data_IF_500109768598
#
_entry.id   IF_500109768598
#
_cell.length_a   1.000
_cell.length_b   1.000
_cell.length_c   1.000
_cell.angle_alpha   90.00
_cell.angle_beta   90.00
_cell.angle_gamma   90.00
#
_symmetry.space_group_name_H-M   'P 1'
#
loop_
_entity.id
_entity.type
_entity.pdbx_description
1 polymer ?
#
# COMPACT_ATOMS: atom_id res chain seq x y z
N UNK A 1 1.14 -5.46 17.62
CA UNK A 1 0.66 -4.76 18.89
C UNK A 1 1.91 -4.50 19.76
N UNK A 2 2.04 -2.73 19.74
CA UNK A 2 3.39 -2.77 20.80
C UNK A 2 3.61 -3.55 22.18
N UNK A 3 4.50 -3.65 22.32
CA UNK A 3 5.46 -4.57 23.38
C UNK A 3 4.39 -3.95 24.55
N UNK A 4 4.19 -5.06 25.45
CA UNK A 4 3.11 -5.25 26.60
C UNK A 4 1.90 -4.39 26.53
N UNK A 5 1.16 -4.50 25.87
CA UNK A 5 -0.24 -4.10 25.59
C UNK A 5 -0.72 -5.67 24.34
N UNK A 6 -2.35 -5.10 24.96
CA UNK A 6 -2.98 -6.63 24.25
C UNK A 6 -4.59 -5.82 24.18
N UNK A 7 -5.19 -6.54 23.51
CA UNK A 7 -6.16 -5.66 23.11
C UNK A 7 -7.65 -5.25 23.87
N UNK A 8 -7.56 -6.47 24.71
CA UNK A 8 -8.33 -6.19 25.95
C UNK A 8 -7.98 -5.25 27.18
N UNK A 9 -6.63 -4.74 26.82
CA UNK A 9 -6.31 -3.42 28.15
C UNK A 9 -5.59 -2.40 27.37
N UNK A 10 -6.01 -2.07 26.52
CA UNK A 10 -5.41 -0.93 26.16
C UNK A 10 -5.86 0.39 26.54
N UNK A 11 -4.94 1.38 27.48
CA UNK A 11 -4.96 2.47 28.43
C UNK A 11 -5.64 3.80 27.34
N UNK A 12 -5.26 3.48 26.08
CA UNK A 12 -5.92 4.93 25.20
C UNK A 12 -6.03 4.40 23.67
N UNK A 13 -6.56 4.72 22.58
CA UNK A 13 -6.98 4.71 21.50
C UNK A 13 -5.47 4.75 20.55
N UNK A 14 -4.70 3.98 20.15
CA UNK A 14 -3.23 3.60 19.38
C UNK A 14 -3.05 4.50 18.12
N UNK A 15 -1.84 4.99 18.00
CA UNK A 15 -1.14 5.26 16.71
C UNK A 15 -1.32 3.50 15.90
N UNK A 16 -2.06 3.62 14.64
CA UNK A 16 -2.36 2.26 13.88
C UNK A 16 -1.31 2.54 12.50
N UNK A 17 -0.75 1.35 11.96
CA UNK A 17 -0.20 1.30 11.11
C UNK A 17 -1.00 0.60 10.32
N UNK A 18 -1.80 0.66 9.25
CA UNK A 18 -2.58 -0.40 8.53
C UNK A 18 -1.30 -0.83 7.39
N UNK A 19 -1.52 -1.87 7.36
CA UNK A 19 -0.78 -2.37 6.08
C UNK A 19 -0.92 -3.62 5.25
N UNK A 20 -1.38 -3.19 4.29
CA UNK A 20 -1.87 -4.14 3.55
C UNK A 20 -0.80 -4.99 2.44
N UNK A 21 -1.05 -6.29 2.56
CA UNK A 21 -0.54 -6.96 1.69
C UNK A 21 -0.16 -7.06 0.39
N UNK A 22 1.10 -7.04 0.08
CA UNK A 22 1.15 -7.63 -2.02
C UNK A 22 0.59 -8.79 -2.07
N UNK A 23 1.00 -8.77 -3.29
CA UNK A 23 -0.05 -9.75 -4.23
C UNK A 23 -0.31 -9.12 -5.48
N UNK A 24 -2.21 -8.87 -5.39
CA UNK A 24 -2.34 -9.15 -4.10
C UNK A 24 -2.91 -10.59 -3.51
N UNK A 25 -3.16 -11.74 -4.65
CA UNK A 25 -3.26 -13.09 -4.81
C UNK A 25 -2.04 -13.33 -3.80
N UNK A 26 -2.03 -13.07 -2.44
CA UNK A 26 -1.38 -13.84 -1.62
C UNK A 26 -2.12 -13.44 -0.10
N UNK A 27 -1.20 -13.92 0.85
CA UNK A 27 -1.98 -13.42 1.91
C UNK A 27 -0.93 -13.02 3.54
N UNK A 28 -1.80 -12.25 4.38
CA UNK A 28 -1.45 -12.55 5.45
C UNK A 28 -1.04 -13.82 6.51
N UNK A 29 -0.19 -14.52 7.26
CA UNK A 29 -0.21 -15.32 7.71
C UNK A 29 -0.23 -15.02 9.50
N UNK A 30 -0.46 -15.50 10.26
CA UNK A 30 -0.38 -15.77 11.55
C UNK A 30 1.34 -16.02 12.04
N UNK A 31 2.22 -14.84 12.19
CA UNK A 31 3.65 -15.52 12.41
C UNK A 31 4.32 -14.34 12.75
N UNK A 32 5.70 -14.37 12.95
CA UNK A 32 6.74 -13.49 13.11
C UNK A 32 7.29 -12.95 11.59
N UNK A 33 7.17 -11.70 11.80
CA UNK A 33 6.83 -10.40 10.74
C UNK A 33 8.56 -9.73 11.44
N UNK A 34 9.63 -9.55 10.55
CA UNK A 34 10.84 -8.77 11.34
C UNK A 34 10.05 -6.90 11.13
N UNK A 35 9.61 -6.88 9.77
CA UNK A 35 8.49 -5.42 9.87
C UNK A 35 7.79 -5.25 10.42
N UNK A 36 6.63 -5.73 10.92
CA UNK A 36 5.79 -5.83 12.11
C UNK A 36 6.15 -5.77 13.36
N UNK A 37 7.57 -6.31 13.86
CA UNK A 37 8.01 -6.54 14.90
C UNK A 37 8.70 -5.22 15.04
N UNK A 38 9.47 -4.90 14.39
CA UNK A 38 10.33 -3.45 14.00
C UNK A 38 8.60 -1.87 14.43
N UNK A 39 7.99 -1.95 13.72
CA UNK A 39 6.78 -1.37 13.87
C UNK A 39 6.42 -1.04 14.95
N UNK A 40 5.91 -2.11 15.86
CA UNK A 40 5.30 -2.59 17.17
C UNK A 40 6.52 -2.19 18.13
N UNK A 41 7.29 -2.01 17.97
CA UNK A 41 8.52 -2.14 18.88
C UNK A 41 8.76 -0.31 18.86
N UNK A 42 8.50 0.33 17.86
CA UNK A 42 8.25 2.38 17.93
C UNK A 42 7.15 2.23 18.69
N UNK A 43 6.13 1.74 18.83
CA UNK A 43 4.58 2.14 19.82
C UNK A 43 3.49 2.10 19.14
N UNK A 44 3.91 1.67 17.56
CA UNK A 44 2.97 1.68 16.47
C UNK A 44 2.02 0.33 16.71
N UNK A 45 0.50 0.15 16.60
CA UNK A 45 -0.59 -1.30 16.63
C UNK A 45 -0.38 -0.74 14.75
N UNK A 46 0.22 -2.43 14.27
CA UNK A 46 0.07 -2.28 13.07
C UNK A 46 -1.09 -3.75 12.85
N UNK A 47 -2.03 -3.41 11.51
CA UNK A 47 -2.99 -3.88 11.32
C UNK A 47 -3.11 -4.36 10.09
N UNK A 48 -2.87 -5.64 10.22
CA UNK A 48 -2.66 -6.58 8.83
C UNK A 48 -4.12 -7.37 8.53
N UNK A 49 -4.35 -7.18 7.26
CA UNK A 49 -6.56 -7.43 6.57
C UNK A 49 -6.13 -8.02 5.69
N UNK A 50 -6.58 -9.73 5.25
CA UNK A 50 -6.94 -10.17 4.44
C UNK A 50 -8.24 -9.78 3.42
N UNK A 51 -8.08 -9.04 2.79
CA UNK A 51 -8.81 -8.00 1.92
C UNK A 51 -9.31 -9.85 1.08
N UNK A 52 -10.97 -9.46 0.25
CA UNK A 52 -11.05 -9.67 -0.68
C UNK A 52 -10.10 -9.92 -2.02
N UNK A 53 -10.05 -11.56 -2.38
CA UNK A 53 -8.60 -11.69 -3.45
C UNK A 53 -7.30 -12.54 -2.50
N UNK A 54 -7.52 -12.45 -1.45
CA UNK A 54 -6.45 -13.10 -0.69
C UNK A 54 -6.67 -14.60 -0.52
N UNK A 55 -5.69 -14.90 -0.54
CA UNK A 55 -5.30 -16.61 -1.22
C UNK A 55 -5.76 -17.43 0.11
N UNK A 56 -5.97 -18.24 0.34
CA UNK A 56 -6.50 -19.41 1.17
C UNK A 56 -7.91 -19.44 1.75
N UNK A 57 -8.74 -18.55 1.42
CA UNK A 57 -10.34 -18.12 1.98
C UNK A 57 -11.65 -19.09 0.78
N UNK A 58 -10.40 -20.13 -0.48
CA UNK A 58 -11.19 -20.04 -1.13
C UNK A 58 -11.74 -19.52 -2.54
N UNK A 59 -12.48 -20.26 -3.57
CA UNK A 59 -11.96 -19.34 -4.87
C UNK A 59 -13.31 -18.22 -5.17
N UNK A 60 -14.64 -18.49 -4.77
CA UNK A 60 -15.49 -17.58 -4.48
C UNK A 60 -15.02 -15.43 -3.70
N UNK A 61 -14.24 -16.19 -2.29
CA UNK A 61 -13.18 -15.05 -1.87
C UNK A 61 -12.30 -14.53 -2.86
N UNK A 62 -11.63 -15.14 -3.48
CA UNK A 62 -10.48 -15.09 -4.72
C UNK A 62 -11.37 -13.88 -5.89
N UNK A 63 -12.34 -14.53 -6.24
CA UNK A 63 -12.83 -14.18 -7.34
C UNK A 63 -13.90 -12.96 -7.61
N UNK A 64 -13.82 -13.11 -5.83
CA UNK A 64 -15.00 -11.30 -5.66
C UNK A 64 -13.79 -10.25 -5.67
N UNK A 65 -12.38 -10.33 -6.18
CA UNK A 65 -11.66 -9.36 -6.64
C UNK A 65 -11.12 -9.16 -7.81
N UNK A 66 -12.25 -9.55 -8.89
CA UNK A 66 -12.03 -9.70 -10.45
C UNK A 66 -12.16 -8.43 -10.38
N UNK A 67 -11.16 -7.84 -11.21
CA UNK A 67 -11.70 -5.99 -11.47
C UNK A 67 -12.34 -5.25 -10.76
N UNK A 68 -11.68 -5.33 -8.95
CA UNK A 68 -11.92 -4.64 -8.17
C UNK A 68 -11.29 -4.32 -7.66
N UNK A 69 -9.24 -3.93 -7.88
CA UNK A 69 -8.66 -2.98 -7.59
C UNK A 69 -8.96 -1.21 -7.35
N UNK A 70 -9.11 -0.46 -6.45
CA UNK A 70 -9.16 0.77 -5.87
C UNK A 70 -10.97 0.76 -5.61
N UNK A 71 -11.47 -0.57 -5.58
CA UNK A 71 -12.97 -0.43 -5.76
C UNK A 71 -13.27 -1.27 -3.94
N UNK A 72 -13.90 -2.75 -4.41
CA UNK A 72 -14.27 -3.46 -3.24
C UNK A 72 -13.11 -4.08 -2.32
N UNK A 73 -12.27 -4.11 -3.17
CA UNK A 73 -10.99 -4.41 -2.13
C UNK A 73 -10.38 -3.26 -1.29
N UNK A 74 -10.60 -1.84 -2.28
CA UNK A 74 -10.00 -0.93 -0.84
C UNK A 74 -11.00 -0.70 0.12
N UNK A 75 -12.62 -1.02 -0.11
CA UNK A 75 -13.46 -0.69 0.81
C UNK A 75 -12.83 -1.52 1.94
N UNK A 76 -12.57 -2.78 1.63
CA UNK A 76 -12.78 -3.95 3.27
C UNK A 76 -11.48 -3.26 3.63
N UNK A 77 -10.54 -2.98 3.04
CA UNK A 77 -9.12 -2.29 4.06
C UNK A 77 -9.76 -0.81 4.69
N UNK A 78 -10.94 0.12 3.95
CA UNK A 78 -11.24 1.48 4.26
C UNK A 78 -12.75 0.89 5.97
N UNK A 79 -12.94 -0.02 5.70
CA UNK A 79 -13.93 -1.13 6.37
C UNK A 79 -13.62 -1.51 7.49
N UNK A 80 -12.03 -1.90 7.35
CA UNK A 80 -10.94 -2.53 8.63
C UNK A 80 -10.83 -1.08 9.37
N UNK A 81 -10.46 0.18 8.89
CA UNK A 81 -10.26 1.12 9.99
C UNK A 81 -11.27 1.72 10.70
N UNK A 82 -12.27 1.85 10.25
CA UNK A 82 -13.58 2.07 10.43
C UNK A 82 -14.16 1.24 11.52
N UNK A 83 -13.69 -0.05 12.08
CA UNK A 83 -13.93 -0.95 12.84
C UNK A 83 -13.24 -0.69 13.85
N UNK A 84 -11.61 -0.27 13.56
CA UNK A 84 -10.83 -0.07 14.50
C UNK A 84 -11.19 1.21 15.40
N UNK A 85 -11.55 2.27 14.72
CA UNK A 85 -12.18 3.64 15.40
C UNK A 85 -12.84 3.42 15.95
N UNK A 86 -14.23 2.51 15.70
CA UNK A 86 -15.22 2.10 16.56
C UNK A 86 -15.05 1.40 17.73
N UNK A 87 -14.27 0.11 17.35
CA UNK A 87 -13.56 -0.34 18.53
C UNK A 87 -12.85 0.49 19.53
N UNK A 88 -12.84 1.69 19.44
CA UNK A 88 -11.69 2.32 20.20
C UNK A 88 -10.61 1.91 20.29
N UNK A 89 -9.62 1.21 19.10
CA UNK A 89 -8.42 0.11 18.77
C UNK A 89 -7.36 1.69 18.62
N UNK A 90 -7.80 2.65 17.47
CA UNK A 90 -7.54 3.37 16.52
C UNK A 90 -7.44 4.66 17.49
N UNK A 91 -6.45 5.67 17.51
CA UNK A 91 -6.86 6.83 17.42
C UNK A 91 -6.85 7.60 15.89
N UNK A 92 -8.58 8.01 15.46
CA UNK A 92 -8.72 8.02 14.07
C UNK A 92 -7.91 9.26 13.48
N UNK A 93 -6.95 9.93 14.47
CA UNK A 93 -6.24 11.71 14.02
C UNK A 93 -4.56 10.98 13.68
N UNK A 94 -4.26 9.95 14.11
CA UNK A 94 -3.13 8.41 14.24
C UNK A 94 -3.17 7.35 13.43
N UNK A 95 -3.41 7.44 11.93
CA UNK A 95 -3.53 6.45 11.38
C UNK A 95 -2.83 6.56 9.80
N UNK A 96 -2.18 5.34 10.08
CA UNK A 96 -1.00 5.52 8.19
C UNK A 96 -1.37 4.47 7.88
N UNK A 97 -1.38 4.59 6.65
CA UNK A 97 -1.53 3.34 5.94
C UNK A 97 0.56 3.19 5.08
N UNK A 98 0.73 2.07 5.41
CA UNK A 98 1.81 1.48 4.75
C UNK A 98 2.03 -0.16 3.91
N UNK A 99 2.04 -0.11 2.23
CA UNK A 99 2.31 -1.16 1.48
C UNK A 99 3.30 -1.44 0.79
N UNK A 100 3.26 -2.72 0.43
CA UNK A 100 4.41 -2.68 -0.65
C UNK A 100 3.36 -3.44 -1.99
N UNK A 101 4.10 -3.31 -3.56
CA UNK A 101 3.77 -4.08 -4.27
C UNK A 101 2.20 -3.44 -4.67
N UNK A 102 1.12 -4.63 -4.42
CA UNK A 102 -0.17 -4.19 -4.82
C UNK A 102 -0.51 -3.52 -3.28
N UNK A 103 0.23 -3.83 -2.31
CA UNK A 103 0.04 -3.08 -0.74
C UNK A 103 0.51 -1.35 -1.17
N UNK A 104 1.67 -1.39 -2.02
CA UNK A 104 1.67 0.10 -2.36
C UNK A 104 0.64 0.82 -3.14
N UNK A 105 0.09 0.21 -3.74
CA UNK A 105 -0.68 0.63 -4.56
C UNK A 105 -1.87 1.10 -3.74
N UNK A 106 -2.79 -0.05 -2.64
CA UNK A 106 -3.31 0.33 -1.85
C UNK A 106 -3.27 1.46 -0.59
N UNK A 107 -1.91 1.16 -0.61
CA UNK A 107 -1.70 2.76 0.14
C UNK A 107 -2.13 3.84 -0.52
N UNK A 108 -1.65 4.32 -1.74
CA UNK A 108 -1.95 5.02 -2.63
C UNK A 108 -3.40 5.79 -2.86
N UNK A 109 -4.14 3.90 -2.99
CA UNK A 109 -5.68 4.37 -3.36
C UNK A 109 -6.42 4.63 -2.38
N UNK A 110 -6.18 4.49 -0.72
CA UNK A 110 -6.28 4.66 0.25
C UNK A 110 -6.36 6.22 0.34
N UNK A 111 -4.83 6.88 0.61
CA UNK A 111 -4.79 8.23 0.57
C UNK A 111 -5.43 9.19 -0.78
N UNK A 112 -5.83 8.43 -1.84
CA UNK A 112 -6.56 9.25 -3.02
C UNK A 112 -7.86 8.97 -2.60
N UNK A 113 -8.15 8.23 -2.46
CA UNK A 113 -9.57 7.92 -2.13
C UNK A 113 -10.70 7.84 -0.71
N UNK A 114 -9.72 7.90 0.25
CA UNK A 114 -10.31 8.15 1.79
C UNK A 114 -9.28 8.91 2.39
N UNK A 115 -9.12 10.43 2.00
CA UNK A 115 -7.83 11.17 2.23
C UNK A 115 -7.72 11.67 3.34
N UNK A 116 -9.16 11.49 4.11
CA UNK A 116 -9.68 12.06 5.90
C UNK A 116 -9.05 10.94 6.45
N UNK A 117 -8.56 9.52 5.84
CA UNK A 117 -8.46 8.41 6.94
C UNK A 117 -7.14 8.54 7.40
N UNK A 118 -6.27 9.32 6.61
CA UNK A 118 -5.19 8.93 6.77
C UNK A 118 -4.17 10.25 7.22
N UNK A 119 -2.99 10.13 8.42
CA UNK A 119 -2.46 11.03 8.42
C UNK A 119 -1.19 11.37 7.88
N UNK A 120 -0.65 10.09 7.31
CA UNK A 120 0.30 9.89 6.52
C UNK A 120 0.54 8.36 5.71
N UNK A 121 1.32 8.43 4.33
CA UNK A 121 1.24 7.34 3.85
C UNK A 121 2.67 6.79 3.41
N UNK A 122 3.08 5.82 3.06
CA UNK A 122 4.39 5.19 2.63
C UNK A 122 3.95 3.94 1.93
N UNK A 123 4.56 4.18 0.45
CA UNK A 123 4.27 3.40 -0.87
C UNK A 123 5.62 2.50 -0.86
N UNK A 124 6.11 1.67 -1.00
CA UNK A 124 7.21 0.92 -1.01
C UNK A 124 6.82 -0.06 -2.52
N UNK A 125 7.47 0.64 -3.70
CA UNK A 125 7.35 -0.55 -4.71
C UNK A 125 5.90 -0.66 -5.43
N UNK A 126 5.10 0.54 -5.57
CA UNK A 126 3.93 -0.31 -5.55
C UNK A 126 3.27 0.76 -6.73
N UNK A 127 2.04 0.38 -7.48
CA UNK A 127 1.71 0.63 -8.42
C UNK A 127 0.89 2.14 -8.26
N UNK A 128 0.93 2.75 -9.16
CA UNK A 128 -0.07 4.00 -9.34
C UNK A 128 -0.63 4.77 -10.69
N UNK A 129 -0.62 3.92 -11.19
CA UNK A 129 -1.59 3.95 -12.69
C UNK A 129 -1.81 2.47 -13.40
N UNK A 130 -2.94 1.86 -13.16
CA UNK A 130 -3.21 0.45 -13.71
C UNK A 130 -3.04 0.26 -15.48
N UNK A 131 -3.18 1.46 -16.21
CA UNK A 131 -3.25 1.25 -18.10
C UNK A 131 -1.19 0.88 -18.03
N UNK A 132 -0.52 2.29 -17.37
CA UNK A 132 1.27 1.71 -17.24
C UNK A 132 1.80 0.65 -17.03
N UNK A 133 0.83 0.46 -15.69
CA UNK A 133 1.21 -0.62 -14.83
C UNK A 133 1.30 -2.00 -15.94
N UNK A 134 0.23 -2.47 -16.35
CA UNK A 134 -0.44 -3.23 -18.21
C UNK A 134 0.36 -3.31 -19.32
N UNK A 135 0.84 -2.06 -19.46
CA UNK A 135 1.78 -1.76 -20.57
C UNK A 135 3.37 -2.41 -20.03
N UNK A 136 3.46 -2.44 -19.25
CA UNK A 136 4.80 -2.40 -18.62
C UNK A 136 5.32 -3.88 -17.80
N UNK A 137 4.36 -4.95 -17.88
CA UNK A 137 4.12 -6.25 -17.75
C UNK A 137 5.54 -6.90 -18.31
N UNK A 138 6.48 -7.28 -17.78
CA UNK A 138 7.47 -7.86 -17.57
C UNK A 138 7.75 -9.28 -18.81
N UNK A 139 8.27 -9.60 -19.40
CA UNK A 139 8.38 -10.57 -20.60
C UNK A 139 8.14 -11.80 -20.15
N UNK A 140 8.49 -12.14 -18.44
CA UNK A 140 8.28 -13.46 -18.33
C UNK A 140 6.85 -13.71 -17.62
N UNK A 141 5.90 -12.65 -17.40
CA UNK A 141 4.48 -12.79 -17.10
C UNK A 141 3.66 -12.72 -18.02
N UNK A 142 3.93 -12.57 -19.31
CA UNK A 142 3.02 -12.56 -21.04
C UNK A 142 2.50 -13.72 -21.08
N UNK A 143 3.14 -14.74 -20.58
CA UNK A 143 1.95 -16.01 -20.27
C UNK A 143 0.77 -15.87 -19.70
N UNK A 144 0.88 -15.01 -18.50
CA UNK A 144 -0.52 -14.93 -17.55
C UNK A 144 -1.17 -13.58 -18.13
N UNK A 145 -0.69 -12.89 -18.90
CA UNK A 145 -1.65 -11.37 -19.64
C UNK A 145 -3.38 -11.30 -19.33
N UNK A 146 -3.62 -12.38 -20.13
CA UNK A 146 -5.15 -12.58 -20.24
C UNK A 146 -5.95 -12.78 -18.94
N UNK A 147 -4.96 -13.54 -17.82
CA UNK A 147 -5.14 -13.96 -16.18
C UNK A 147 -5.45 -12.49 -15.76
N UNK A 148 -4.18 -11.62 -15.91
CA UNK A 148 -4.45 -10.16 -15.53
C UNK A 148 -5.09 -9.38 -16.33
N UNK A 149 -5.68 -9.16 -17.62
CA UNK A 149 -6.64 -8.79 -18.20
C UNK A 149 -8.11 -9.11 -17.39
N UNK A 150 -7.93 -10.17 -16.84
CA UNK A 150 -9.67 -11.05 -16.34
C UNK A 150 -9.55 -10.59 -14.81
N UNK A 151 -8.48 -9.89 -14.22
CA UNK A 151 -8.56 -10.15 -12.65
C UNK A 151 -8.06 -8.57 -12.55
N UNK A 152 -7.40 -7.75 -12.78
CA UNK A 152 -7.28 -6.63 -12.90
C UNK A 152 -8.32 -5.33 -13.79
N UNK A 153 -8.30 -6.00 -15.38
CA UNK A 153 -8.90 -5.38 -16.23
C UNK A 153 -8.59 -5.31 -17.46
N UNK A 154 -9.25 -4.87 -18.54
CA UNK A 154 -8.34 -5.21 -19.74
C UNK A 154 -8.31 -3.74 -20.48
N UNK A 155 -7.22 -3.11 -20.61
CA UNK A 155 -6.71 -1.38 -20.83
C UNK A 155 -7.39 -0.85 -21.51
N UNK A 156 -8.35 -1.92 -22.95
CA UNK A 156 -9.39 -0.73 -24.08
C UNK A 156 -10.73 -1.00 -23.27
N UNK A 157 -11.13 -2.22 -23.11
CA UNK A 157 -12.36 -2.54 -22.41
C UNK A 157 -13.16 -1.90 -21.39
N UNK A 158 -11.58 -2.12 -20.19
CA UNK A 158 -12.18 -1.42 -19.08
C UNK A 158 -11.01 -0.26 -18.71
N UNK A 159 -10.82 0.72 -20.20
CA UNK A 159 -10.23 1.61 -19.61
C UNK A 159 -10.53 2.55 -18.96
N UNK A 160 -11.81 3.23 -18.89
CA UNK A 160 -12.46 4.32 -17.78
C UNK A 160 -12.32 3.42 -16.53
N UNK A 161 -12.54 2.55 -16.16
CA UNK A 161 -12.62 1.54 -14.89
C UNK A 161 -11.17 2.17 -14.32
N UNK A 162 -9.97 1.63 -15.13
CA UNK A 162 -8.32 1.33 -15.24
C UNK A 162 -8.15 2.91 -14.56
N UNK A 163 -8.44 4.28 -15.28
CA UNK A 163 -8.39 5.26 -15.28
C UNK A 163 -9.00 5.89 -13.37
N UNK A 164 -10.12 5.75 -13.81
CA UNK A 164 -10.90 5.68 -12.25
C UNK A 164 -10.30 5.38 -11.19
N UNK A 165 -9.27 4.47 -11.08
CA UNK A 165 -8.71 3.64 -10.06
C UNK A 165 -7.27 3.33 -10.13
N UNK A 166 -6.81 4.99 -10.85
CA UNK A 166 -5.60 5.04 -11.14
C UNK A 166 -4.98 6.41 -10.19
N UNK A 167 -4.09 5.90 -8.65
CA UNK A 167 -4.00 6.99 -8.00
C UNK A 167 -3.07 8.30 -8.70
N UNK A 168 -2.30 7.83 -9.62
CA UNK A 168 -1.75 9.02 -10.10
C UNK A 168 -2.22 9.82 -10.97
N UNK A 169 -3.68 9.60 -11.15
CA UNK A 169 -4.62 10.60 -12.10
C UNK A 169 -5.43 11.11 -11.56
N UNK A 170 -5.11 11.04 -10.11
CA UNK A 170 -6.18 11.74 -8.90
C UNK A 170 -5.33 11.82 -7.69
N UNK A 171 -3.84 12.55 -8.11
CA UNK A 171 -2.80 12.73 -7.19
C UNK A 171 -3.34 14.23 -6.38
N UNK A 172 -4.44 15.10 -7.12
CA UNK A 172 -4.89 15.93 -6.36
C UNK A 172 -6.24 15.93 -5.01
N UNK A 173 -6.79 14.42 -5.09
CA UNK A 173 -7.46 14.23 -3.95
C UNK A 173 -6.62 14.08 -2.70
N UNK A 174 -4.97 13.72 -2.99
CA UNK A 174 -4.21 13.36 -1.80
C UNK A 174 -4.00 14.61 -0.58
N UNK A 175 -4.30 14.42 0.69
CA UNK A 175 -4.08 15.65 1.09
C UNK A 175 -3.12 15.36 2.37
N UNK A 176 -2.53 13.92 2.76
CA UNK A 176 -1.49 13.73 3.86
C UNK A 176 0.12 13.90 3.01
N UNK A 177 1.57 13.81 4.15
CA UNK A 177 2.58 13.80 3.51
C UNK A 177 2.54 12.20 2.95
N UNK A 178 3.42 11.86 1.93
CA UNK A 178 3.93 10.83 1.53
C UNK A 178 5.42 10.32 1.29
N UNK A 179 5.65 9.27 2.08
CA UNK A 179 6.85 8.78 1.73
C UNK A 179 7.12 7.66 0.37
N UNK A 180 7.58 7.93 -0.65
CA UNK A 180 7.71 6.63 -1.63
C UNK A 180 9.07 6.38 -1.98
N UNK A 181 9.38 5.07 -1.56
CA UNK A 181 10.61 4.17 -1.79
C UNK A 181 10.74 3.12 -2.86
N UNK A 182 11.58 2.91 -4.21
CA UNK A 182 11.54 2.56 -5.17
C UNK A 182 12.89 1.82 -5.55
N UNK A 183 13.19 0.79 -6.25
CA UNK A 183 14.27 0.27 -6.78
C UNK A 183 14.36 0.30 -7.89
N UNK A 184 15.49 1.31 -8.27
CA UNK A 184 15.68 1.35 -10.35
C UNK A 184 15.26 0.49 -10.97
N UNK A 185 16.17 -0.90 -10.79
CA UNK A 185 15.98 -1.92 -11.32
C UNK A 185 15.21 -3.15 -11.26
N UNK A 186 13.49 -2.22 -11.09
CA UNK A 186 12.52 -2.76 -10.55
C UNK A 186 11.65 -3.66 -11.89
N UNK A 187 12.02 -5.14 -12.15
CA UNK A 187 11.21 -5.84 -13.31
C UNK A 187 9.66 -6.07 -13.06
N UNK A 188 8.96 -5.54 -11.75
CA UNK A 188 7.54 -5.88 -11.72
C UNK A 188 7.16 -4.68 -12.05
N UNK A 189 7.14 -3.71 -10.99
CA UNK A 189 6.57 -2.63 -11.12
C UNK A 189 7.53 -1.70 -11.49
N UNK A 190 7.78 -0.80 -12.46
CA UNK A 190 8.43 -0.04 -12.88
C UNK A 190 8.75 1.41 -12.61
N UNK A 191 10.20 1.62 -12.20
CA UNK A 191 10.22 3.05 -11.37
C UNK A 191 9.15 4.30 -12.09
N UNK A 192 8.91 4.00 -13.08
CA UNK A 192 8.29 5.14 -13.86
C UNK A 192 6.82 4.94 -13.08
N UNK A 193 6.44 4.22 -12.65
CA UNK A 193 4.82 4.28 -11.47
C UNK A 193 5.10 5.15 -10.41
N UNK A 194 6.52 5.11 -9.94
CA UNK A 194 6.77 6.20 -8.67
C UNK A 194 6.80 7.18 -9.09
N UNK A 195 7.90 7.43 -10.18
CA UNK A 195 8.30 8.83 -10.59
C UNK A 195 6.89 9.50 -11.14
N UNK A 196 5.91 9.08 -11.64
CA UNK A 196 4.53 9.54 -12.72
C UNK A 196 4.10 10.35 -11.15
N UNK A 197 4.00 9.66 -9.78
CA UNK A 197 3.34 9.57 -8.82
C UNK A 197 3.94 10.90 -7.88
N UNK A 198 4.98 10.90 -7.96
CA UNK A 198 5.91 11.93 -7.52
C UNK A 198 5.81 13.36 -7.96
N UNK A 199 5.90 13.40 -9.56
CA UNK A 199 5.52 14.37 -10.27
C UNK A 199 4.08 14.71 -10.01
N UNK A 200 3.03 14.06 -9.91
CA UNK A 200 1.99 14.27 -9.64
C UNK A 200 1.68 15.22 -8.82
N UNK A 201 2.12 15.08 -7.61
CA UNK A 201 2.28 14.96 -6.32
C UNK A 201 2.76 16.89 -5.92
N UNK A 202 4.08 16.56 -6.39
CA UNK A 202 5.16 18.04 -6.58
C UNK A 202 4.42 19.00 -7.35
N UNK A 203 3.57 19.06 -8.13
CA UNK A 203 2.87 19.61 -9.57
C UNK A 203 1.70 20.43 -8.51
N UNK A 204 1.36 18.95 -7.52
CA UNK A 204 -0.18 19.92 -6.06
C UNK A 204 0.56 20.46 -5.11
N UNK A 205 2.07 20.62 -4.99
CA UNK A 205 2.33 20.91 -3.51
C UNK A 205 2.09 20.04 -2.56
N UNK A 206 1.97 19.14 -2.69
CA UNK A 206 1.59 17.66 -1.75
C UNK A 206 2.75 17.39 -1.35
N UNK A 207 3.23 17.41 0.13
CA UNK A 207 4.34 16.86 0.53
C UNK A 207 5.33 15.00 0.01
N UNK A 208 5.97 15.36 -0.30
CA UNK A 208 6.41 13.65 -0.87
C UNK A 208 8.20 13.47 -0.55
N UNK A 209 8.09 12.81 0.41
CA UNK A 209 9.74 12.42 0.15
C UNK A 209 9.63 10.85 -0.96
N UNK A 210 10.80 10.93 -1.48
CA UNK A 210 11.28 9.95 -2.27
C UNK A 210 12.54 9.53 -2.66
N UNK A 211 12.88 8.22 -2.22
CA UNK A 211 13.85 7.55 -1.98
C UNK A 211 13.68 6.30 -3.46
N UNK A 212 15.07 6.85 -4.08
CA UNK A 212 15.34 5.67 -5.02
C UNK A 212 16.57 4.89 -4.81
N UNK A 213 16.78 3.73 -4.94
CA UNK A 213 18.25 3.03 -4.86
C UNK A 213 18.49 2.07 -6.00
N UNK A 214 19.54 2.90 -6.87
CA UNK A 214 19.92 2.82 -8.38
C UNK A 214 20.22 0.80 -8.75
N UNK A 215 21.08 0.27 -7.15
CA UNK A 215 20.80 -0.96 -7.03
C UNK A 215 20.14 -2.04 -6.88
N UNK A 216 18.51 -1.50 -6.68
CA UNK A 216 17.48 -2.21 -6.11
C UNK A 216 16.85 -2.78 -7.23
N UNK A 217 16.26 -3.89 -7.08
CA UNK A 217 14.98 -4.13 -7.63
C UNK A 217 13.37 -4.39 -7.13
N UNK A 218 12.70 -5.05 -7.26
CA UNK A 218 11.25 -5.06 -6.55
C UNK A 218 11.22 -5.31 -4.88
N UNK A 219 11.75 -4.47 -4.24
CA UNK A 219 11.97 -4.52 -3.25
C UNK A 219 13.66 -4.60 -2.81
N UNK A 220 14.05 -4.18 -1.54
CA UNK A 220 15.30 -3.91 -1.28
C UNK A 220 16.22 -4.98 -0.64
N UNK A 221 17.18 -5.29 -1.47
CA UNK A 221 17.83 -6.70 -0.95
C UNK A 221 19.04 -6.27 -0.05
N UNK A 222 19.81 -5.29 -0.66
CA UNK A 222 21.19 -5.08 -0.09
C UNK A 222 21.30 -4.47 1.85
N UNK A 223 21.47 -4.57 2.12
CA UNK A 223 21.62 -4.10 3.68
C UNK A 223 21.34 -3.11 3.85
N UNK A 224 22.53 -2.45 3.11
CA UNK A 224 22.44 -0.96 3.69
C UNK A 224 21.17 -0.25 3.29
N UNK A 225 20.65 -0.80 1.73
CA UNK A 225 19.74 0.00 1.66
C UNK A 225 17.97 -0.46 2.24
N UNK A 226 18.39 -1.50 2.82
CA UNK A 226 17.26 -2.04 3.90
C UNK A 226 17.26 -1.04 5.10
N UNK A 227 18.37 -1.05 5.69
CA UNK A 227 18.75 -0.05 6.66
C UNK A 227 18.52 1.39 6.48
N UNK A 228 18.70 1.86 5.27
CA UNK A 228 18.30 3.49 5.02
C UNK A 228 16.82 3.63 5.12
N UNK A 229 16.41 2.71 4.43
CA UNK A 229 14.67 2.74 4.21
C UNK A 229 13.62 2.56 5.34
N UNK A 230 14.23 1.27 6.67
CA UNK A 230 14.19 1.22 8.04
C UNK A 230 13.66 2.63 8.44
N UNK A 231 15.39 3.20 8.64
CA UNK A 231 15.67 4.79 9.17
C UNK A 231 14.80 5.27 8.74
N UNK A 232 14.53 6.01 7.33
CA UNK A 232 13.77 6.76 6.98
C UNK A 232 12.08 6.50 7.05
N UNK A 233 11.66 5.51 7.13
CA UNK A 233 10.50 5.03 7.84
C UNK A 233 9.93 5.41 9.05
N UNK A 234 11.61 4.90 9.84
CA UNK A 234 11.46 5.55 11.14
C UNK A 234 10.85 7.02 11.65
N UNK A 235 11.77 7.66 10.88
CA UNK A 235 11.70 9.02 10.96
C UNK A 235 10.73 10.07 10.29
N UNK A 236 9.76 9.34 9.48
CA UNK A 236 8.96 9.40 8.41
C UNK A 236 7.76 9.27 8.97
N UNK A 237 7.71 8.09 10.12
CA UNK A 237 6.26 8.35 10.72
C UNK A 237 6.69 8.63 12.32
N UNK A 238 7.42 9.10 12.61
CA UNK A 238 7.53 9.94 14.34
C UNK A 238 7.35 11.56 14.05
N UNK A 239 7.51 12.06 12.49
CA UNK A 239 7.19 13.23 12.16
C UNK A 239 5.50 13.30 11.80
N UNK A 240 4.92 12.39 11.33
CA UNK A 240 3.57 12.08 10.96
C UNK A 240 2.38 11.52 11.34
N UNK A 241 3.36 10.32 12.63
CA UNK A 241 2.05 10.23 13.03
C UNK A 241 2.41 9.75 14.58
#
# INVERSE_FOLDING_TARGET
MPPGLTLDALPAPLPVIVNPHGGPWSRDNWGFSSEVQFLCSRGYAVFQLNFRGSTGYGRDFLEKSYKQWGLTMQNDITDGVHWLIDSGIADPKRIAIYGASYGGYATLAGACFTPELYCCAIDYVGVSNLLTFLQTIPPYWRAMLDMMYEQIGHPDRDRAQLEATSPALHADAIRCPLFIAQGANDPRVNKDESDQMVAALRLRGVEVEYMVKDNEGHGFANQENVFDFYRAVERFLQQHL
#
